data_IF_353577053788
#
_entry.id   IF_353577053788
#
_cell.length_a   1.000
_cell.length_b   1.000
_cell.length_c   1.000
_cell.angle_alpha   90.00
_cell.angle_beta   90.00
_cell.angle_gamma   90.00
#
_symmetry.space_group_name_H-M   'P 1'
#
loop_
_entity.id
_entity.type
_entity.pdbx_description
1 polymer ?
#
# COMPACT_ATOMS: atom_id res chain seq x y z
N UNK A 1 -16.88 3.49 -15.82
CA UNK A 1 -17.39 2.36 -14.98
C UNK A 1 -16.06 2.67 -14.03
N UNK A 2 -16.12 1.57 -13.11
CA UNK A 2 -15.49 1.55 -11.74
C UNK A 2 -14.87 0.06 -11.92
N UNK A 3 -13.37 0.54 -12.05
CA UNK A 3 -12.28 -0.65 -11.23
C UNK A 3 -11.57 -0.62 -10.28
N UNK A 4 -11.38 -1.76 -10.31
CA UNK A 4 -10.41 -2.07 -8.60
C UNK A 4 -8.46 -2.53 -9.23
N UNK A 5 -7.71 -1.58 -9.06
CA UNK A 5 -6.71 -1.67 -9.37
C UNK A 5 -5.59 -2.43 -8.41
N UNK A 6 -5.38 -3.50 -8.49
CA UNK A 6 -4.31 -4.61 -7.28
C UNK A 6 -2.61 -3.78 -7.86
N UNK A 7 -2.25 -3.30 -6.74
CA UNK A 7 -0.81 -2.66 -6.82
C UNK A 7 -0.02 -3.07 -5.73
N UNK A 8 1.73 -3.21 -6.13
CA UNK A 8 2.81 -3.45 -5.32
C UNK A 8 3.33 -1.94 -4.64
N UNK A 9 3.95 -1.95 -3.88
CA UNK A 9 4.98 -1.28 -2.75
C UNK A 9 5.77 -2.02 -1.96
N UNK A 10 7.09 -1.79 -3.20
CA UNK A 10 8.00 -2.54 -2.20
C UNK A 10 9.61 -1.56 -2.80
N UNK A 11 10.41 -1.86 -2.10
CA UNK A 11 11.91 -1.26 -1.81
C UNK A 11 11.59 0.25 -1.62
N UNK A 12 12.11 1.35 -2.14
CA UNK A 12 12.05 2.59 -1.39
C UNK A 12 11.19 3.30 -1.32
N UNK A 13 10.48 3.26 -2.36
CA UNK A 13 8.78 3.70 -1.98
C UNK A 13 8.10 3.62 -0.62
N UNK A 14 8.22 2.41 -0.14
CA UNK A 14 8.22 2.15 0.88
C UNK A 14 8.29 3.48 1.98
N UNK A 15 8.91 4.13 1.94
CA UNK A 15 8.59 5.48 2.74
C UNK A 15 8.08 6.60 2.68
N UNK A 16 7.38 6.02 2.04
CA UNK A 16 6.13 7.54 1.39
C UNK A 16 4.90 7.36 2.47
N UNK A 17 4.02 8.48 2.37
CA UNK A 17 2.90 8.61 3.31
C UNK A 17 1.76 7.82 2.59
N UNK A 18 0.44 7.31 2.85
CA UNK A 18 -0.77 7.89 2.30
C UNK A 18 -1.40 8.48 1.57
N UNK A 19 -0.97 9.66 1.90
CA UNK A 19 -1.14 10.94 1.38
C UNK A 19 -0.39 10.72 -0.12
N UNK A 20 0.93 10.95 -0.14
CA UNK A 20 1.97 10.78 -1.18
C UNK A 20 1.76 9.44 -1.68
N UNK A 21 1.19 8.39 -1.80
CA UNK A 21 0.78 6.91 -2.43
C UNK A 21 -0.10 7.52 -3.17
N UNK A 22 -1.43 8.45 -2.73
CA UNK A 22 -2.41 8.63 -2.95
C UNK A 22 -2.21 9.71 -4.49
N UNK A 23 -1.43 10.60 -4.22
CA UNK A 23 -1.14 11.33 -5.41
C UNK A 23 0.14 11.03 -6.48
N UNK A 24 0.56 9.93 -6.12
CA UNK A 24 1.25 9.44 -7.02
C UNK A 24 0.66 8.83 -8.11
N UNK A 25 -0.56 8.38 -7.37
CA UNK A 25 -1.66 7.14 -8.17
C UNK A 25 -2.60 8.58 -8.86
N UNK A 26 -2.85 9.26 -8.47
CA UNK A 26 -3.36 10.41 -9.39
C UNK A 26 -2.84 10.85 -10.45
N UNK A 27 -1.29 11.31 -10.36
CA UNK A 27 -0.06 11.71 -11.14
C UNK A 27 -0.51 10.37 -12.17
N UNK A 28 -0.02 9.20 -12.19
CA UNK A 28 0.28 8.06 -12.84
C UNK A 28 -0.67 7.41 -13.81
N UNK A 29 -1.97 7.78 -13.28
CA UNK A 29 -3.54 7.46 -13.86
C UNK A 29 -3.44 9.05 -14.68
N UNK A 30 -3.41 9.75 -14.57
CA UNK A 30 -3.11 11.04 -15.73
C UNK A 30 -2.13 10.87 -16.76
N UNK A 31 -0.59 10.53 -16.58
CA UNK A 31 -0.08 9.95 -17.11
C UNK A 31 0.15 8.88 -17.96
N UNK A 32 -0.86 7.95 -18.05
CA UNK A 32 -1.20 6.63 -18.53
C UNK A 32 -2.29 7.34 -19.64
N UNK A 33 -2.78 8.68 -19.33
CA UNK A 33 -3.98 9.04 -20.55
C UNK A 33 -5.45 8.41 -20.13
N UNK A 34 -5.67 7.83 -18.91
CA UNK A 34 -6.72 7.35 -18.45
C UNK A 34 -7.80 8.31 -18.70
N UNK A 35 -8.91 8.35 -19.20
CA UNK A 35 -10.13 9.13 -18.76
C UNK A 35 -10.57 9.15 -17.52
N UNK A 36 -9.85 9.19 -16.24
CA UNK A 36 -10.69 9.07 -15.42
C UNK A 36 -11.66 10.11 -14.67
N UNK A 37 -12.47 10.09 -14.40
CA UNK A 37 -13.70 11.17 -13.49
C UNK A 37 -12.92 11.47 -12.54
N UNK A 38 -13.18 13.63 -12.65
CA UNK A 38 -12.76 14.08 -11.18
C UNK A 38 -13.74 14.03 -10.75
N UNK A 39 -13.34 14.73 -9.14
CA UNK A 39 -13.97 15.15 -8.46
C UNK A 39 -14.55 16.82 -8.52
N UNK A 40 -15.67 17.18 -8.39
CA UNK A 40 -16.60 17.82 -8.79
C UNK A 40 -16.00 19.48 -7.37
N UNK A 41 -16.19 20.64 -7.40
CA UNK A 41 -15.32 21.82 -6.43
C UNK A 41 -14.59 22.09 -6.83
N UNK A 42 -13.71 23.09 -6.04
CA UNK A 42 -12.53 23.83 -6.36
C UNK A 42 -10.89 23.28 -6.36
N UNK A 43 -11.37 22.23 -6.05
CA UNK A 43 -9.52 21.04 -6.15
C UNK A 43 -10.08 20.02 -7.18
N UNK A 44 -10.32 20.06 -8.35
CA UNK A 44 -10.53 19.04 -9.44
C UNK A 44 -9.51 18.06 -9.06
N UNK A 45 -9.65 16.87 -8.65
CA UNK A 45 -8.75 16.00 -8.50
C UNK A 45 -9.33 14.16 -9.76
N UNK A 46 -8.40 13.67 -9.74
CA UNK A 46 -8.82 12.38 -10.33
C UNK A 46 -9.62 11.16 -9.13
N UNK A 47 -10.72 10.96 -9.49
CA UNK A 47 -11.62 9.89 -8.43
C UNK A 47 -11.22 8.60 -7.84
N UNK A 48 -9.69 8.58 -7.13
CA UNK A 48 -9.36 7.55 -6.71
C UNK A 48 -10.00 7.03 -4.85
N UNK A 49 -10.39 6.23 -5.08
CA UNK A 49 -9.89 5.85 -3.17
C UNK A 49 -9.61 4.55 -3.35
N UNK A 50 -8.54 4.69 -2.07
CA UNK A 50 -7.22 3.74 -1.78
C UNK A 50 -8.58 3.22 -1.04
N UNK A 51 -7.77 1.38 -0.28
CA UNK A 51 -7.99 0.94 0.78
C UNK A 51 -7.31 1.48 2.01
N UNK A 52 -7.16 0.33 2.47
CA UNK A 52 -6.23 0.70 4.33
C UNK A 52 -4.93 1.07 3.68
N UNK A 53 -4.18 1.96 4.72
CA UNK A 53 -3.05 2.42 4.08
C UNK A 53 -1.80 1.44 5.03
N UNK A 54 -1.19 1.54 3.91
CA UNK A 54 -0.01 0.60 4.05
C UNK A 54 1.11 1.43 4.86
N UNK A 55 1.27 1.09 6.42
CA UNK A 55 2.26 1.59 7.55
C UNK A 55 3.79 2.32 6.72
N UNK A 56 4.09 3.21 7.27
CA UNK A 56 5.74 3.65 6.56
C UNK A 56 6.50 2.49 6.98
N UNK A 57 7.25 2.22 6.15
CA UNK A 57 8.61 1.48 6.20
C UNK A 57 7.69 0.16 5.87
N UNK A 58 6.58 -0.36 5.37
CA UNK A 58 6.14 -1.60 5.28
C UNK A 58 6.32 -1.83 3.38
N UNK A 59 6.40 -3.09 2.64
CA UNK A 59 6.36 -3.44 1.95
C UNK A 59 4.95 -4.50 1.45
N UNK A 60 4.49 -4.24 0.15
CA UNK A 60 2.89 -4.84 0.20
C UNK A 60 3.17 -5.79 -1.21
N UNK A 61 2.43 -6.49 -1.97
CA UNK A 61 2.44 -7.02 -3.15
C UNK A 61 0.87 -6.84 -3.52
N UNK A 62 -0.18 -6.20 -2.62
CA UNK A 62 -1.27 -6.30 -3.13
C UNK A 62 -2.23 -5.48 -2.00
N UNK A 63 -1.97 -4.22 -2.38
CA UNK A 63 -2.90 -3.19 -2.14
C UNK A 63 -3.86 -2.60 -3.26
N UNK A 64 -4.82 -2.17 -3.10
CA UNK A 64 -5.99 -2.02 -3.92
C UNK A 64 -6.27 -0.37 -3.60
N UNK A 65 -7.05 0.26 -4.89
CA UNK A 65 -7.33 1.28 -5.03
C UNK A 65 -8.59 1.32 -5.93
N UNK A 66 -9.84 1.86 -5.79
CA UNK A 66 -10.87 1.95 -6.60
C UNK A 66 -10.48 3.20 -7.98
N UNK A 67 -10.66 3.01 -9.41
CA UNK A 67 -10.48 4.12 -9.93
C UNK A 67 -12.16 4.24 -10.50
N UNK A 68 -12.39 5.77 -11.04
CA UNK A 68 -13.77 5.68 -11.56
C UNK A 68 -13.26 6.20 -13.01
N UNK A 69 -13.91 5.61 -14.22
CA UNK A 69 -13.44 6.26 -15.65
C UNK A 69 -14.43 6.40 -16.34
N UNK A 70 -14.48 7.22 -16.89
CA UNK A 70 -15.20 8.07 -18.09
C UNK A 70 -15.28 6.87 -19.24
N UNK A 71 -16.58 6.14 -20.29
CA UNK A 71 -16.56 5.32 -20.75
C UNK A 71 -16.57 3.69 -19.91
N UNK A 72 -15.83 3.09 -21.53
CA UNK A 72 -15.70 1.58 -21.14
C UNK A 72 -14.48 1.32 -21.43
N UNK A 73 -13.21 0.65 -20.99
CA UNK A 73 -11.99 0.29 -21.51
C UNK A 73 -11.78 -1.34 -20.81
N UNK A 74 -11.19 -2.32 -21.37
CA UNK A 74 -10.68 -3.14 -20.91
C UNK A 74 -9.79 -3.45 -20.14
N UNK A 75 -9.92 -4.04 -18.73
CA UNK A 75 -9.03 -4.04 -17.24
C UNK A 75 -7.90 -4.25 -17.83
N UNK A 76 -7.19 -5.42 -19.27
CA UNK A 76 -5.86 -5.31 -19.34
C UNK A 76 -5.23 -4.28 -19.90
N UNK A 77 -5.93 -3.43 -20.97
CA UNK A 77 -5.89 -1.88 -21.01
C UNK A 77 -5.53 -1.09 -20.20
N UNK A 78 -6.08 -0.85 -19.40
CA UNK A 78 -5.89 0.13 -17.76
C UNK A 78 -4.68 -0.88 -17.22
N UNK A 79 -3.73 -1.75 -17.21
CA UNK A 79 -3.32 -2.77 -16.61
C UNK A 79 -1.78 -2.19 -17.18
N UNK A 80 -1.92 -2.36 -18.60
CA UNK A 80 -0.95 -2.19 -19.86
C UNK A 80 -0.22 -0.52 -19.48
N UNK A 81 -1.36 0.51 -19.74
CA UNK A 81 -1.36 1.81 -19.14
C UNK A 81 -0.65 2.46 -18.07
N UNK A 82 -1.09 1.70 -17.04
CA UNK A 82 -0.79 2.01 -15.65
C UNK A 82 0.87 1.27 -15.96
N UNK A 83 1.21 0.21 -16.02
CA UNK A 83 2.40 -0.62 -15.95
C UNK A 83 3.43 0.65 -16.67
N UNK A 84 3.14 0.70 -17.84
CA UNK A 84 3.97 1.51 -19.09
C UNK A 84 4.47 2.70 -17.80
N UNK A 85 3.93 3.43 -17.12
CA UNK A 85 4.23 4.95 -16.45
C UNK A 85 4.67 4.33 -15.14
N UNK A 86 5.12 3.24 -14.58
CA UNK A 86 5.16 3.34 -13.32
C UNK A 86 6.75 3.08 -12.63
N UNK A 87 7.28 3.80 -11.76
CA UNK A 87 8.60 3.91 -11.23
C UNK A 87 9.13 2.55 -10.51
N UNK A 88 9.96 2.38 -10.78
CA UNK A 88 10.90 1.34 -9.68
C UNK A 88 10.25 1.23 -8.10
N UNK A 89 9.79 0.06 -7.72
CA UNK A 89 9.05 0.14 -6.21
C UNK A 89 7.80 0.16 -6.87
N UNK A 90 7.16 0.75 -7.62
CA UNK A 90 5.06 0.45 -7.85
C UNK A 90 5.36 -0.76 -8.79
N UNK A 91 4.12 -1.24 -8.97
CA UNK A 91 3.85 -2.37 -9.68
C UNK A 91 2.41 -2.71 -9.94
N UNK A 92 1.88 -2.45 -11.22
CA UNK A 92 0.62 -3.31 -10.92
C UNK A 92 1.02 -4.66 -11.39
N UNK A 93 -0.53 -5.29 -9.83
CA UNK A 93 -0.46 -6.63 -9.98
C UNK A 93 -1.97 -7.36 -10.64
N UNK A 94 -2.60 -6.25 -10.44
CA UNK A 94 -3.94 -6.52 -11.72
C UNK A 94 -5.08 -5.56 -11.64
N UNK A 95 -6.02 -5.48 -12.55
CA UNK A 95 -7.28 -4.64 -12.69
C UNK A 95 -8.46 -5.70 -12.78
N UNK A 96 -9.25 -4.94 -12.18
CA UNK A 96 -10.56 -5.87 -12.21
C UNK A 96 -11.92 -5.04 -12.31
N UNK A 97 -12.67 -5.51 -12.93
CA UNK A 97 -14.40 -4.68 -12.70
C UNK A 97 -14.61 -4.51 -11.24
N UNK A 98 -14.99 -3.40 -10.79
CA UNK A 98 -15.55 -3.18 -9.56
C UNK A 98 -17.17 -3.07 -9.73
N UNK A 99 -17.88 -3.75 -9.45
CA UNK A 99 -19.61 -3.76 -9.38
C UNK A 99 -20.35 -3.09 -8.03
N UNK A 100 -19.07 -2.63 -7.16
CA UNK A 100 -19.56 -2.97 -5.55
C UNK A 100 -19.69 -0.89 -5.12
N UNK A 101 -21.04 -1.05 -4.66
CA UNK A 101 -21.01 0.39 -3.64
C UNK A 101 -20.24 0.64 -2.71
N UNK A 102 -20.21 -0.28 -1.93
CA UNK A 102 -19.50 -0.05 -0.68
C UNK A 102 -17.53 0.40 -0.52
N UNK A 103 -16.89 0.82 -0.17
CA UNK A 103 -15.99 1.20 0.07
C UNK A 103 -14.91 -0.01 0.43
N UNK A 104 -13.51 0.26 -0.55
CA UNK A 104 -12.64 -1.14 -0.08
C UNK A 104 -12.35 -1.47 1.68
N UNK A 105 -12.92 -0.44 2.74
CA UNK A 105 -12.96 -0.54 3.92
C UNK A 105 -13.89 -1.16 4.57
N UNK A 106 -15.13 -1.28 3.62
CA UNK A 106 -15.56 -2.06 4.48
C UNK A 106 -15.53 -3.74 3.99
N UNK A 107 -15.78 -3.59 2.73
CA UNK A 107 -15.25 -4.74 2.18
C UNK A 107 -13.82 -5.86 2.76
N UNK A 108 -13.02 -4.68 3.17
CA UNK A 108 -11.88 -5.91 3.85
C UNK A 108 -11.87 -6.51 4.95
N UNK A 109 -12.17 -7.52 4.74
CA UNK A 109 -12.19 -8.86 5.84
C UNK A 109 -11.10 -8.97 6.96
N UNK A 110 -9.89 -8.87 5.62
CA UNK A 110 -8.58 -9.58 6.91
C UNK A 110 -7.18 -8.48 6.03
N UNK A 111 -6.36 -8.18 6.89
CA UNK A 111 -5.27 -7.82 6.60
C UNK A 111 -4.09 -8.62 7.17
N UNK A 112 -3.67 -9.67 6.73
CA UNK A 112 -2.15 -10.21 6.68
C UNK A 112 -0.89 -9.54 7.14
N UNK A 113 0.05 -9.50 8.53
CA UNK A 113 0.87 -8.77 7.99
C UNK A 113 1.95 -10.00 8.40
N UNK A 114 3.24 -10.49 7.27
CA UNK A 114 4.21 -11.17 8.05
C UNK A 114 5.26 -9.95 8.14
N UNK A 115 5.77 -10.81 9.28
CA UNK A 115 7.01 -10.13 9.70
C UNK A 115 8.45 -10.63 9.78
N UNK A 116 9.27 -10.35 9.56
CA UNK A 116 10.45 -11.44 9.92
C UNK A 116 11.45 -9.65 10.69
N UNK A 117 12.28 -11.20 11.34
CA UNK A 117 12.99 -10.46 12.70
C UNK A 117 13.96 -11.71 13.32
N UNK A 118 15.47 -11.95 13.60
CA UNK A 118 15.67 -12.57 14.15
C UNK A 118 15.40 -13.00 16.01
N UNK A 119 15.42 -13.94 16.16
CA UNK A 119 14.98 -14.31 17.94
C UNK A 119 16.06 -13.64 18.56
N UNK A 120 15.75 -12.69 19.57
CA UNK A 120 16.51 -12.49 20.54
C UNK A 120 15.83 -12.90 22.51
N UNK A 121 17.22 -13.47 23.01
CA UNK A 121 17.11 -13.97 24.31
C UNK A 121 17.51 -12.56 24.75
N UNK A 122 15.95 -12.53 25.62
CA UNK A 122 16.31 -11.13 26.61
C UNK A 122 16.30 -11.47 28.32
N UNK A 123 17.70 -11.31 28.51
CA UNK A 123 17.82 -11.75 30.08
C UNK A 123 16.52 -10.94 31.19
N UNK A 124 16.26 -12.04 31.23
CA UNK A 124 14.60 -11.70 32.51
C UNK A 124 15.20 -11.54 34.20
N UNK A 125 15.42 -10.51 34.84
CA UNK A 125 15.81 -9.94 36.04
C UNK A 125 14.87 -9.98 37.05
N UNK A 126 14.60 -10.89 38.05
CA UNK A 126 13.46 -10.82 38.70
C UNK A 126 12.07 -11.06 38.49
N UNK A 127 11.93 -11.68 37.25
CA UNK A 127 10.82 -12.08 36.76
C UNK A 127 10.46 -10.93 35.68
N UNK A 128 10.61 -9.84 35.71
CA UNK A 128 10.39 -9.00 34.63
C UNK A 128 11.40 -8.75 33.83
N UNK A 129 10.86 -8.81 32.66
CA UNK A 129 11.82 -8.40 31.29
C UNK A 129 12.37 -6.90 31.60
N UNK A 130 13.69 -7.07 30.84
CA UNK A 130 14.24 -5.61 30.81
C UNK A 130 13.98 -5.07 29.95
N UNK A 131 14.38 -3.21 29.97
CA UNK A 131 13.94 -2.50 29.14
C UNK A 131 14.51 -2.91 27.99
N UNK A 132 13.71 -3.20 27.14
CA UNK A 132 13.82 -4.01 25.60
C UNK A 132 14.79 -3.17 24.57
N UNK A 133 14.74 -1.87 25.30
CA UNK A 133 15.46 -0.70 24.49
C UNK A 133 17.05 -0.92 24.12
N UNK A 134 17.62 -0.95 25.01
CA UNK A 134 19.25 -1.23 24.99
C UNK A 134 19.77 -2.79 24.59
N UNK A 135 18.66 -3.29 24.68
CA UNK A 135 18.92 -4.75 23.86
C UNK A 135 18.99 -4.87 22.34
N UNK A 136 17.54 -4.14 21.46
CA UNK A 136 17.39 -3.80 20.40
C UNK A 136 18.14 -2.97 19.47
N UNK A 137 18.97 -1.99 20.38
CA UNK A 137 20.10 -1.48 19.72
C UNK A 137 21.34 -1.53 20.02
N UNK A 138 21.86 -2.90 20.37
CA UNK A 138 22.69 -3.47 19.66
C UNK A 138 22.59 -4.73 18.70
N UNK A 139 20.95 -5.44 18.56
CA UNK A 139 20.65 -6.56 18.01
C UNK A 139 20.57 -5.48 16.56
N UNK A 140 20.05 -5.04 16.62
CA UNK A 140 19.98 -3.91 15.60
C UNK A 140 21.05 -3.08 14.42
N UNK A 141 21.93 -3.14 15.28
CA UNK A 141 23.54 -2.10 15.54
C UNK A 141 22.53 -0.95 15.01
N UNK A 142 22.01 -0.20 15.53
CA UNK A 142 21.84 0.77 15.34
C UNK A 142 20.92 1.65 16.40
N UNK A 143 20.49 2.84 16.28
CA UNK A 143 19.69 4.07 17.55
C UNK A 143 18.64 3.42 17.22
N UNK A 144 17.46 4.60 18.62
CA UNK A 144 16.21 3.95 18.52
C UNK A 144 15.41 4.60 17.57
N UNK A 145 15.94 5.94 16.68
CA UNK A 145 15.04 5.77 15.44
C UNK A 145 15.22 5.20 14.65
N UNK A 146 16.52 4.48 14.50
CA UNK A 146 16.52 3.25 13.46
C UNK A 146 15.41 2.12 13.81
N UNK A 147 15.71 1.62 15.02
CA UNK A 147 15.36 0.25 14.97
C UNK A 147 13.46 0.34 15.14
N UNK A 148 13.02 1.32 14.24
CA UNK A 148 11.88 1.40 13.61
C UNK A 148 11.63 -0.36 12.41
N UNK A 149 12.63 -0.85 12.26
CA UNK A 149 13.35 -1.22 11.39
C UNK A 149 12.30 -3.09 11.51
N UNK A 150 11.14 -2.78 12.03
CA UNK A 150 10.85 -4.43 11.95
C UNK A 150 10.30 -4.21 10.53
N UNK A 151 11.08 -5.65 9.42
CA UNK A 151 10.53 -5.83 8.08
C UNK A 151 9.56 -6.43 8.08
N UNK A 152 8.70 -5.74 7.97
CA UNK A 152 7.14 -6.19 7.32
C UNK A 152 7.32 -6.75 5.61
N UNK A 153 7.61 -7.68 5.60
CA UNK A 153 7.86 -8.09 4.29
C UNK A 153 6.73 -8.66 3.27
N UNK A 154 5.47 -8.55 3.54
CA UNK A 154 4.44 -8.45 3.12
C UNK A 154 3.10 -8.34 3.95
N UNK A 155 2.42 -7.38 3.31
CA UNK A 155 0.87 -7.20 3.35
C UNK A 155 0.25 -7.94 2.60
N UNK A 156 -0.98 -8.97 2.84
CA UNK A 156 -1.82 -9.53 1.87
C UNK A 156 -3.63 -8.74 2.52
N UNK A 157 -4.10 -8.22 1.62
CA UNK A 157 -5.48 -7.55 1.93
C UNK A 157 -6.63 -8.83 1.56
N UNK A 158 -7.66 -9.29 1.78
CA UNK A 158 -8.69 -10.05 1.95
C UNK A 158 -9.95 -9.53 1.65
N UNK A 159 -10.73 -9.13 0.70
CA UNK A 159 -11.94 -8.92 0.68
C UNK A 159 -13.31 -9.89 0.59
N UNK A 160 -14.29 -9.52 1.41
CA UNK A 160 -15.44 -10.18 1.29
C UNK A 160 -15.91 -10.66 -0.26
N UNK A 161 -16.16 -11.61 -0.57
CA UNK A 161 -16.90 -12.39 -1.47
C UNK A 161 -18.40 -12.05 -1.78
#
# INVERSE_FOLDING_TARGET
MKLMVRYRKTGPVRFISHLDTERFWRRAVRRAGLPAVRTRGFSVREKIELGYPLPVGCESEGEDFVLELEGEIEPETVADRLAAVMPEGFGVAGVFPYREKESLFIRTRTLVYQVEGKRVELPVENGRSPRLWPFLSEYFGCSEAEAKLFRVTRVEIRYRE
#
